data_IF_866258196464
#
_entry.id   IF_866258196464
#
_cell.length_a   1.000
_cell.length_b   1.000
_cell.length_c   1.000
_cell.angle_alpha   90.00
_cell.angle_beta   90.00
_cell.angle_gamma   90.00
#
_symmetry.space_group_name_H-M   'P 1'
#
loop_
_entity.id
_entity.type
_entity.pdbx_description
1 polymer ?
#
# COMPACT_ATOMS: atom_id res chain seq x y z
N UNK A 1 42.74 2.91 -28.47
CA UNK A 1 41.88 2.81 -29.58
C UNK A 1 40.90 3.93 -29.37
N UNK A 2 41.18 5.17 -30.16
CA UNK A 2 39.68 6.36 -29.86
C UNK A 2 39.21 6.67 -30.74
N UNK A 3 37.81 6.67 -30.57
CA UNK A 3 36.84 7.32 -31.19
C UNK A 3 35.84 7.98 -31.04
N UNK A 4 36.02 8.86 -32.25
CA UNK A 4 35.74 10.55 -31.33
C UNK A 4 33.97 11.21 -31.63
N UNK A 5 34.63 12.41 -30.60
CA UNK A 5 33.25 12.97 -31.07
C UNK A 5 32.67 13.74 -32.16
N UNK A 6 31.53 13.90 -32.61
CA UNK A 6 30.87 14.72 -33.12
C UNK A 6 29.26 14.05 -33.97
N UNK A 7 28.07 14.98 -33.03
CA UNK A 7 28.20 16.11 -34.13
C UNK A 7 26.78 16.57 -33.47
N UNK A 8 26.68 17.99 -33.20
CA UNK A 8 25.82 19.47 -32.70
C UNK A 8 24.49 19.08 -33.85
N UNK A 9 23.16 18.94 -33.49
CA UNK A 9 21.86 19.28 -34.67
C UNK A 9 21.24 20.30 -34.01
N UNK A 10 21.50 21.91 -33.54
CA UNK A 10 20.42 22.90 -33.23
C UNK A 10 19.92 22.82 -34.48
N UNK A 11 18.59 22.55 -34.17
CA UNK A 11 17.58 23.12 -35.17
C UNK A 11 16.32 24.28 -34.29
N UNK A 12 16.13 25.55 -34.59
CA UNK A 12 15.31 26.34 -34.49
C UNK A 12 14.08 25.88 -35.09
N UNK A 13 13.22 26.93 -35.37
CA UNK A 13 11.75 26.88 -36.30
C UNK A 13 10.75 26.20 -35.96
N UNK A 14 9.02 26.55 -35.56
CA UNK A 14 8.83 28.03 -35.40
C UNK A 14 7.57 27.73 -34.71
N UNK A 15 7.36 29.18 -34.79
CA UNK A 15 6.51 29.57 -33.74
C UNK A 15 5.33 30.05 -34.69
N UNK A 16 4.43 29.13 -35.11
CA UNK A 16 2.98 29.78 -35.59
C UNK A 16 2.16 29.93 -34.50
N UNK A 17 2.05 31.31 -34.92
CA UNK A 17 0.83 32.10 -34.34
C UNK A 17 -0.68 32.16 -34.99
N UNK A 18 -1.74 31.37 -35.15
CA UNK A 18 -2.86 31.86 -35.71
C UNK A 18 -3.83 30.47 -35.08
N UNK A 19 -4.33 30.90 -33.78
CA UNK A 19 -5.65 29.85 -33.38
C UNK A 19 -6.42 30.81 -33.30
N UNK A 20 -7.44 31.43 -34.14
CA UNK A 20 -8.84 32.03 -33.51
C UNK A 20 -9.49 31.63 -32.46
N UNK A 21 -9.37 32.51 -31.40
CA UNK A 21 -10.12 31.95 -30.64
C UNK A 21 -11.49 32.95 -30.76
N UNK A 22 -12.60 32.81 -31.01
CA UNK A 22 -13.72 33.42 -31.16
C UNK A 22 -14.11 33.82 -29.21
N UNK A 23 -14.02 34.90 -28.99
CA UNK A 23 -14.56 35.45 -27.93
C UNK A 23 -16.26 34.54 -27.66
N UNK A 24 -16.37 33.99 -26.94
CA UNK A 24 -17.89 33.43 -26.15
C UNK A 24 -17.84 34.45 -25.06
N UNK A 25 -18.81 34.72 -25.21
CA UNK A 25 -19.63 36.02 -23.85
C UNK A 25 -19.31 35.33 -22.76
N UNK A 26 -18.26 35.68 -21.81
CA UNK A 26 -18.10 35.62 -20.65
C UNK A 26 -18.92 35.32 -19.59
N UNK A 27 -19.74 33.80 -19.33
CA UNK A 27 -20.98 34.00 -18.26
C UNK A 27 -20.71 34.64 -17.31
N UNK A 28 -21.67 35.26 -16.99
CA UNK A 28 -21.76 36.43 -15.74
C UNK A 28 -21.41 35.57 -14.64
N UNK A 29 -20.71 35.94 -13.41
CA UNK A 29 -20.21 35.24 -12.17
C UNK A 29 -21.46 35.09 -11.94
N UNK A 30 -22.38 33.49 -11.53
CA UNK A 30 -23.56 33.20 -10.72
C UNK A 30 -23.11 33.76 -9.47
N UNK A 31 -23.72 34.10 -8.30
CA UNK A 31 -23.49 34.23 -7.10
C UNK A 31 -23.20 32.55 -6.69
N UNK A 32 -21.50 32.25 -6.09
CA UNK A 32 -21.38 31.29 -5.42
C UNK A 32 -22.34 30.94 -4.48
N UNK A 33 -23.31 30.27 -4.59
CA UNK A 33 -23.74 30.22 -3.59
C UNK A 33 -22.99 29.46 -2.42
N UNK A 34 -23.20 29.98 -1.24
CA UNK A 34 -22.14 29.70 0.16
C UNK A 34 -21.81 28.13 0.36
N UNK A 35 -21.41 27.39 -0.78
CA UNK A 35 -20.67 26.36 -0.15
C UNK A 35 -20.74 25.77 0.88
N UNK A 36 -22.15 25.51 1.68
CA UNK A 36 -22.07 25.11 3.16
C UNK A 36 -21.02 24.08 3.57
N UNK A 37 -20.37 25.04 4.26
CA UNK A 37 -19.14 24.58 5.25
C UNK A 37 -19.49 22.76 5.28
N UNK A 38 -18.49 21.90 4.81
CA UNK A 38 -19.17 20.80 4.91
C UNK A 38 -18.84 20.41 6.32
N UNK A 39 -19.87 19.69 6.71
CA UNK A 39 -19.99 19.22 8.31
C UNK A 39 -18.58 18.49 8.87
N UNK A 40 -18.40 18.64 9.93
CA UNK A 40 -17.13 17.76 9.90
C UNK A 40 -17.62 16.30 10.26
N UNK A 41 -16.88 15.75 9.37
CA UNK A 41 -17.18 13.95 9.46
C UNK A 41 -16.71 13.52 10.95
N UNK A 42 -17.57 13.20 11.10
CA UNK A 42 -18.35 12.42 12.65
C UNK A 42 -16.84 11.46 13.26
N UNK A 43 -16.08 11.60 14.22
CA UNK A 43 -14.68 10.71 14.41
C UNK A 43 -15.29 9.78 14.75
N UNK A 44 -14.63 8.74 13.34
CA UNK A 44 -15.01 7.52 13.56
C UNK A 44 -14.70 6.82 14.26
N UNK A 45 -15.24 6.04 15.36
CA UNK A 45 -14.63 5.39 16.67
C UNK A 45 -13.61 4.42 16.63
N UNK A 46 -12.18 5.35 16.85
CA UNK A 46 -11.22 4.20 16.68
C UNK A 46 -11.35 2.66 17.39
N UNK A 47 -10.98 1.81 16.27
CA UNK A 47 -11.43 0.35 16.03
C UNK A 47 -10.31 0.19 17.40
N UNK A 48 -10.70 -1.30 18.42
CA UNK A 48 -9.05 -1.97 19.11
C UNK A 48 -8.35 -2.84 17.65
N UNK A 49 -6.70 -2.34 18.12
CA UNK A 49 -5.83 -2.72 17.30
C UNK A 49 -4.88 -2.79 18.22
N UNK A 50 -4.26 -4.27 17.96
CA UNK A 50 -3.11 -4.71 19.11
C UNK A 50 -1.87 -3.64 19.04
N UNK A 51 -1.47 -3.45 19.63
CA UNK A 51 -0.40 -2.24 20.39
C UNK A 51 0.78 -3.49 20.34
N UNK A 52 0.83 -4.40 19.97
CA UNK A 52 1.68 -5.05 19.62
C UNK A 52 2.84 -4.67 18.53
N UNK A 53 1.86 -4.44 17.30
CA UNK A 53 2.03 -4.06 15.78
C UNK A 53 2.83 -2.56 15.74
N UNK A 54 2.88 -1.81 17.23
CA UNK A 54 3.39 -0.54 16.94
C UNK A 54 4.89 -0.32 17.25
N UNK A 55 5.73 -1.74 17.69
CA UNK A 55 6.93 -2.54 17.34
C UNK A 55 7.96 -2.78 16.22
N UNK A 56 9.17 -1.68 16.27
CA UNK A 56 9.21 -2.02 14.46
C UNK A 56 9.72 -3.53 14.63
N UNK A 57 9.57 -3.87 13.38
CA UNK A 57 9.78 -5.39 12.88
C UNK A 57 9.93 -5.71 11.45
N UNK A 58 10.66 -6.12 11.14
CA UNK A 58 10.77 -6.75 9.65
C UNK A 58 10.77 -8.15 9.24
N UNK A 59 9.80 -8.49 8.27
CA UNK A 59 9.18 -9.65 7.77
C UNK A 59 9.38 -9.73 6.70
N UNK A 60 10.31 -10.92 5.82
CA UNK A 60 10.56 -11.23 4.29
C UNK A 60 9.86 -12.33 4.12
N UNK A 61 9.72 -13.19 3.34
CA UNK A 61 9.05 -14.41 2.81
C UNK A 61 8.63 -14.66 1.37
N UNK A 62 8.68 -16.01 1.03
CA UNK A 62 7.79 -15.38 -0.69
C UNK A 62 6.18 -15.31 -0.40
N UNK A 63 5.45 -16.23 0.20
CA UNK A 63 4.36 -15.67 0.74
C UNK A 63 4.01 -15.21 2.11
N UNK A 64 3.47 -13.85 1.97
CA UNK A 64 2.94 -13.32 3.88
C UNK A 64 1.45 -12.97 3.02
N UNK A 65 0.46 -13.63 4.40
CA UNK A 65 -0.70 -13.70 4.39
C UNK A 65 -1.22 -13.06 5.76
N UNK A 66 -2.08 -12.21 5.94
CA UNK A 66 -2.41 -11.29 7.29
C UNK A 66 -3.59 -11.25 6.83
N UNK A 67 -4.14 -11.91 8.29
CA UNK A 67 -5.73 -12.15 8.22
C UNK A 67 -6.07 -11.25 9.60
N UNK A 68 -7.10 -10.58 10.08
CA UNK A 68 -7.14 -9.62 10.69
C UNK A 68 -8.94 -9.02 10.98
N UNK A 69 -9.07 -8.29 11.79
CA UNK A 69 -10.58 -7.45 12.16
C UNK A 69 -10.75 -6.89 11.13
N UNK A 70 -12.15 -6.31 11.13
CA UNK A 70 -12.06 -4.98 10.30
C UNK A 70 -11.78 -3.49 10.82
N UNK A 71 -10.83 -2.91 10.05
CA UNK A 71 -9.70 -2.51 10.05
C UNK A 71 -8.37 -2.57 10.10
N UNK A 72 -8.44 -3.64 9.10
CA UNK A 72 -7.03 -4.46 9.17
C UNK A 72 -6.00 -3.57 7.80
N UNK A 73 -7.34 -3.20 6.72
CA UNK A 73 -6.61 -2.52 5.23
C UNK A 73 -6.23 -0.62 5.73
N UNK A 74 -6.46 -0.52 6.34
CA UNK A 74 -6.58 1.07 7.01
C UNK A 74 -4.85 1.21 7.72
N UNK A 75 -4.75 -0.21 8.40
CA UNK A 75 -3.48 -0.67 8.81
C UNK A 75 -2.40 -0.87 8.50
N UNK A 76 -2.61 -1.40 7.13
CA UNK A 76 -1.85 -1.92 5.94
C UNK A 76 -1.82 -0.80 4.80
N UNK A 77 -0.38 -0.53 4.35
CA UNK A 77 0.21 0.42 3.13
C UNK A 77 0.95 -1.05 2.47
N UNK A 78 0.80 -0.88 1.38
CA UNK A 78 1.33 -1.62 0.34
C UNK A 78 1.87 -0.60 -0.74
N UNK A 79 3.10 -0.50 -1.35
CA UNK A 79 3.77 0.20 -2.74
C UNK A 79 3.63 -0.68 -3.66
N UNK A 80 2.34 -0.05 -4.59
CA UNK A 80 2.98 -0.28 -6.08
C UNK A 80 3.20 -0.21 -7.01
N UNK A 81 4.12 -0.50 -7.38
CA UNK A 81 5.63 -0.20 -8.06
C UNK A 81 5.17 -0.62 -9.66
N UNK A 82 4.01 0.13 -10.09
CA UNK A 82 3.80 0.21 -11.55
C UNK A 82 2.99 -1.42 -12.55
N UNK A 83 3.89 -1.40 -13.30
CA UNK A 83 3.77 -2.81 -13.61
C UNK A 83 4.18 -4.13 -12.96
N UNK A 84 5.00 -3.82 -11.80
CA UNK A 84 5.84 -5.15 -11.57
C UNK A 84 4.54 -5.86 -10.30
N UNK A 85 3.75 -5.40 -10.10
CA UNK A 85 3.05 -6.07 -9.07
C UNK A 85 1.73 -6.25 -9.77
N UNK A 86 0.82 -7.56 -9.52
CA UNK A 86 -0.41 -7.28 -9.57
C UNK A 86 -1.33 -7.17 -8.95
N UNK A 87 -2.16 -6.29 -8.55
CA UNK A 87 -3.34 -5.99 -7.67
C UNK A 87 -4.58 -6.92 -7.82
N UNK A 88 -5.61 -7.41 -6.97
CA UNK A 88 -6.84 -7.52 -6.59
C UNK A 88 -7.36 -8.04 -5.84
N UNK A 89 -8.74 -7.10 -5.75
CA UNK A 89 -9.30 -6.99 -4.75
C UNK A 89 -10.87 -7.71 -4.78
N UNK A 90 -11.18 -8.76 -3.65
CA UNK A 90 -12.08 -8.82 -4.14
C UNK A 90 -13.31 -9.63 -2.52
N UNK A 91 -14.49 -9.60 -2.60
CA UNK A 91 -15.32 -9.71 -1.67
C UNK A 91 -15.59 -11.18 -1.12
N UNK A 92 -15.37 -11.97 -0.33
CA UNK A 92 -15.48 -13.63 -0.82
C UNK A 92 -16.44 -13.53 0.77
N UNK A 93 -16.79 -15.11 1.01
CA UNK A 93 -17.45 -15.35 2.07
C UNK A 93 -16.92 -15.29 3.26
N UNK A 94 -15.43 -15.16 3.46
CA UNK A 94 -14.72 -14.93 4.66
C UNK A 94 -14.53 -13.56 4.86
N UNK A 95 -14.39 -12.54 3.74
CA UNK A 95 -14.15 -11.23 4.46
C UNK A 95 -13.72 -10.50 3.12
N UNK A 96 -13.18 -9.35 3.42
CA UNK A 96 -12.70 -8.45 1.97
C UNK A 96 -10.80 -8.92 1.73
N UNK A 97 -10.93 -9.72 0.80
CA UNK A 97 -9.26 -10.07 0.71
C UNK A 97 -8.80 -9.40 -0.58
N UNK A 98 -7.70 -9.15 -0.10
CA UNK A 98 -6.36 -7.78 -0.97
C UNK A 98 -5.72 -8.85 -1.13
N UNK A 99 -5.10 -9.02 -2.58
CA UNK A 99 -3.76 -9.54 -2.70
C UNK A 99 -2.74 -8.88 -3.78
N UNK A 100 -1.63 -9.05 -3.77
CA UNK A 100 -0.64 -8.36 -4.83
C UNK A 100 0.45 -9.85 -5.05
N UNK A 101 0.27 -9.74 -6.12
CA UNK A 101 1.22 -10.70 -6.51
C UNK A 101 2.76 -9.93 -7.39
N UNK A 102 3.74 -10.42 -7.16
CA UNK A 102 4.99 -9.94 -7.73
C UNK A 102 5.11 -10.43 -9.12
N UNK A 103 5.43 -9.52 -9.93
CA UNK A 103 5.79 -9.86 -11.50
C UNK A 103 7.69 -9.50 -11.62
N UNK A 104 7.89 -10.34 -12.51
CA UNK A 104 9.43 -10.28 -12.86
C UNK A 104 10.55 -10.39 -12.07
N UNK A 105 10.47 -10.82 -10.55
CA UNK A 105 11.44 -11.48 -9.56
C UNK A 105 11.36 -10.10 -8.67
N UNK A 106 10.49 -9.06 -9.38
CA UNK A 106 10.26 -8.11 -8.18
C UNK A 106 9.86 -8.47 -6.93
N UNK A 107 9.50 -7.70 -5.79
CA UNK A 107 8.90 -8.09 -4.48
C UNK A 107 7.60 -7.13 -4.01
N UNK A 108 6.73 -7.43 -3.56
CA UNK A 108 5.60 -6.71 -2.94
C UNK A 108 6.21 -6.34 -1.69
N UNK A 109 6.27 -4.76 -1.34
CA UNK A 109 7.03 -3.88 -0.30
C UNK A 109 5.47 -3.96 0.60
N UNK A 110 4.74 -4.02 1.39
CA UNK A 110 4.15 -3.38 2.56
C UNK A 110 4.90 -3.26 3.81
N UNK A 111 4.11 -2.40 4.36
CA UNK A 111 3.95 -2.09 5.74
C UNK A 111 2.86 -2.27 6.77
N UNK A 112 2.95 -3.28 7.70
CA UNK A 112 1.85 -3.17 9.18
C UNK A 112 2.07 -2.81 10.41
N UNK A 113 1.56 -1.29 9.62
CA UNK A 113 2.23 -0.22 11.25
C UNK A 113 3.55 -0.10 11.30
N UNK A 114 4.50 -0.44 12.14
CA UNK A 114 6.05 -0.53 12.09
C UNK A 114 6.53 -1.91 11.75
N UNK A 115 5.48 -2.47 11.34
CA UNK A 115 6.33 -4.02 10.86
C UNK A 115 6.28 -3.90 9.48
N UNK A 116 7.65 -3.72 8.62
CA UNK A 116 8.01 -4.09 7.18
C UNK A 116 7.89 -5.16 6.92
N UNK A 117 7.26 -5.06 5.55
CA UNK A 117 6.73 -6.56 5.01
C UNK A 117 7.35 -6.36 3.51
N UNK A 118 8.06 -7.98 2.89
CA UNK A 118 8.48 -7.64 2.15
C UNK A 118 7.95 -9.49 1.65
N UNK A 119 7.44 -9.25 0.64
CA UNK A 119 7.05 -10.98 0.19
C UNK A 119 7.30 -10.93 -1.71
N UNK A 120 8.37 -12.35 -1.77
CA UNK A 120 9.06 -12.25 -2.77
C UNK A 120 8.16 -12.60 -4.02
N UNK A 121 6.67 -13.22 -3.54
CA UNK A 121 5.80 -13.83 -4.69
C UNK A 121 4.54 -13.27 -4.51
N UNK A 122 4.06 -13.20 -3.04
CA UNK A 122 2.69 -12.85 -2.80
C UNK A 122 2.84 -11.75 -1.20
N UNK A 123 2.14 -10.72 -1.43
CA UNK A 123 1.20 -10.64 -0.14
C UNK A 123 -0.35 -10.56 -0.59
N UNK A 124 -1.17 -11.29 0.86
CA UNK A 124 -2.52 -10.91 0.78
C UNK A 124 -2.93 -10.50 2.03
N UNK A 125 -3.63 -9.80 2.27
CA UNK A 125 -4.62 -9.46 3.35
C UNK A 125 -6.38 -9.41 3.28
N UNK A 126 -6.89 -10.28 4.59
CA UNK A 126 -7.97 -10.70 4.18
C UNK A 126 -8.60 -9.94 5.79
N UNK A 127 -9.07 -8.89 5.76
CA UNK A 127 -10.01 -8.12 6.49
C UNK A 127 -11.47 -9.18 6.90
N UNK A 128 -11.67 -9.89 8.27
CA UNK A 128 -12.72 -11.09 8.77
C UNK A 128 -13.80 -9.91 9.27
N UNK A 129 -14.97 -10.21 9.37
CA UNK A 129 -15.60 -9.81 9.69
C UNK A 129 -16.11 -10.53 11.28
N UNK A 130 -16.06 -9.69 12.00
CA UNK A 130 -15.87 -10.43 13.59
C UNK A 130 -14.68 -11.24 14.36
N UNK A 131 -13.28 -10.85 13.52
CA UNK A 131 -12.00 -11.52 14.04
C UNK A 131 -12.04 -10.34 14.94
N UNK A 132 -11.20 -11.43 15.89
CA UNK A 132 -10.46 -10.96 17.23
C UNK A 132 -9.26 -10.89 17.87
N UNK A 133 -8.24 -11.38 16.52
CA UNK A 133 -6.81 -11.06 16.29
C UNK A 133 -6.64 -10.61 14.88
N UNK A 134 -5.35 -10.43 14.98
CA UNK A 134 -4.24 -10.46 13.62
C UNK A 134 -3.69 -11.16 13.91
N UNK A 135 -3.08 -12.14 12.61
CA UNK A 135 -2.74 -13.26 12.23
C UNK A 135 -1.94 -12.97 11.14
N UNK A 136 -0.21 -12.93 11.38
CA UNK A 136 0.56 -12.99 10.26
C UNK A 136 1.15 -14.37 9.66
N UNK A 137 1.08 -14.90 8.54
CA UNK A 137 2.05 -16.00 8.17
C UNK A 137 2.63 -15.76 6.73
N UNK A 138 4.17 -16.44 7.67
CA UNK A 138 4.79 -16.30 6.04
C UNK A 138 5.55 -17.52 5.81
N UNK A 139 5.70 -17.83 4.31
CA UNK A 139 5.90 -19.09 4.11
C UNK A 139 7.26 -19.10 2.85
N UNK A 140 8.24 -19.89 2.68
CA UNK A 140 8.74 -20.44 1.52
C UNK A 140 10.31 -19.07 2.61
N UNK A 141 10.87 -18.67 1.81
CA UNK A 141 12.10 -18.12 2.31
C UNK A 141 12.13 -17.42 3.37
N UNK A 142 11.86 -17.53 4.58
CA UNK A 142 11.49 -16.44 5.46
C UNK A 142 12.83 -15.89 6.37
N UNK A 143 12.76 -15.02 6.74
CA UNK A 143 13.70 -14.08 7.43
C UNK A 143 12.74 -13.09 8.04
N UNK A 144 12.97 -13.45 9.95
CA UNK A 144 12.49 -12.01 10.52
C UNK A 144 12.86 -11.69 11.49
N UNK A 145 12.75 -10.06 11.88
CA UNK A 145 13.31 -9.49 12.96
C UNK A 145 12.60 -8.26 13.64
N UNK A 146 12.79 -8.45 14.65
CA UNK A 146 11.97 -7.24 15.67
C UNK A 146 12.93 -6.59 16.60
N UNK A 147 12.71 -5.91 17.45
CA UNK A 147 13.08 -4.80 18.55
C UNK A 147 12.58 -5.34 19.63
N UNK A 148 13.45 -5.04 20.83
CA UNK A 148 13.69 -5.31 22.46
C UNK A 148 12.18 -5.72 22.88
N UNK A 149 11.60 -6.43 23.07
CA UNK A 149 12.15 -8.36 23.15
C UNK A 149 10.65 -9.32 22.31
N UNK A 150 10.54 -8.24 21.15
CA UNK A 150 9.56 -9.24 20.47
C UNK A 150 10.40 -9.24 19.10
N UNK A 151 10.09 -10.92 18.08
CA UNK A 151 11.05 -11.23 17.35
C UNK A 151 12.80 -11.20 17.23
N UNK A 152 13.14 -12.15 17.59
CA UNK A 152 14.45 -12.07 17.44
C UNK A 152 14.94 -12.71 16.13
N UNK A 153 16.14 -12.34 15.64
CA UNK A 153 16.42 -12.42 14.30
C UNK A 153 16.24 -14.19 13.86
N UNK A 154 15.81 -14.06 13.22
CA UNK A 154 16.14 -16.18 12.40
C UNK A 154 15.33 -16.14 11.16
N UNK A 155 15.88 -17.05 11.07
CA UNK A 155 15.53 -17.67 9.65
C UNK A 155 14.44 -19.11 9.29
N UNK A 156 13.55 -19.54 8.31
CA UNK A 156 13.01 -20.60 7.76
C UNK A 156 12.30 -20.63 6.81
N UNK A 157 11.44 -21.80 7.04
CA UNK A 157 10.59 -22.19 5.89
C UNK A 157 9.56 -21.45 6.03
N UNK A 158 8.96 -21.48 7.25
CA UNK A 158 7.60 -21.16 7.40
C UNK A 158 7.68 -19.94 8.80
N UNK A 159 6.74 -18.93 8.99
CA UNK A 159 6.67 -18.71 10.42
C UNK A 159 5.12 -17.99 10.83
N UNK A 160 4.17 -18.40 11.97
CA UNK A 160 3.20 -17.38 12.27
C UNK A 160 3.11 -16.57 13.42
N UNK A 161 2.49 -15.63 13.36
CA UNK A 161 2.18 -14.92 14.92
C UNK A 161 0.78 -14.85 14.95
N UNK A 162 0.21 -14.72 15.78
CA UNK A 162 -1.33 -14.13 16.20
C UNK A 162 -1.34 -13.09 17.30
N UNK A 163 -1.56 -11.72 17.40
CA UNK A 163 -1.73 -11.05 18.34
C UNK A 163 -3.34 -10.55 18.50
N UNK A 164 -3.63 -10.51 20.02
CA UNK A 164 -5.31 -10.20 20.24
C UNK A 164 -5.35 -9.09 19.71
N UNK A 165 -6.75 -8.73 19.89
CA UNK A 165 -7.31 -7.28 19.89
C UNK A 165 -7.41 -6.91 21.72
N UNK A 166 -7.37 -6.04 22.24
CA UNK A 166 -7.36 -5.20 23.64
C UNK A 166 -8.79 -5.31 24.06
N UNK A 167 -8.96 -6.05 25.04
CA UNK A 167 -10.69 -5.99 25.52
C UNK A 167 -11.05 -4.47 25.67
N UNK A 168 -12.21 -3.92 24.97
CA UNK A 168 -12.83 -2.78 25.66
C UNK A 168 -13.05 -2.09 26.86
#
# INVERSE_FOLDING_TARGET
>A
MQRPLSFLCVSWIALCAAGCGTTEPRPVPQPVEARSKPAPAADSAKRPWPTELAAEALLIGDVIEIEGPEGLIEHLAVRQEGQDVEYKAETTADGFLQTWNAKGGAEVRGQLDNCVLAALQRLSALERPGATSVEIRATGAVFKRRGPQGWTEARGTQWKVSYSLPRP
#
